data_IF_886809456080
#
_entry.id   IF_886809456080
#
_cell.length_a   1.000
_cell.length_b   1.000
_cell.length_c   1.000
_cell.angle_alpha   90.00
_cell.angle_beta   90.00
_cell.angle_gamma   90.00
#
_symmetry.space_group_name_H-M   'P 1'
#
loop_
_entity.id
_entity.type
_entity.pdbx_description
1 polymer ?
#
# COMPACT_ATOMS: atom_id res chain seq x y z
N UNK A 1 -7.98 -4.53 -22.80
CA UNK A 1 -7.22 -3.62 -23.12
C UNK A 1 -5.98 -4.41 -24.72
N UNK A 2 -5.54 -5.88 -24.98
CA UNK A 2 -4.99 -5.61 -26.15
C UNK A 2 -3.22 -5.38 -26.01
N UNK A 3 -2.98 -4.94 -24.72
CA UNK A 3 -1.47 -5.11 -24.57
C UNK A 3 -0.63 -6.56 -24.77
N UNK A 4 0.08 -5.95 -25.91
CA UNK A 4 0.77 -7.33 -25.88
C UNK A 4 2.44 -6.93 -25.83
N UNK A 5 2.55 -7.00 -24.79
CA UNK A 5 3.91 -6.15 -24.20
C UNK A 5 5.02 -7.38 -24.32
N UNK A 6 6.54 -7.19 -24.80
CA UNK A 6 7.42 -8.27 -24.23
C UNK A 6 7.34 -8.56 -22.40
N UNK A 7 7.74 -9.97 -22.16
CA UNK A 7 7.65 -10.27 -20.67
C UNK A 7 8.66 -9.38 -19.99
N UNK A 8 9.93 -8.85 -20.67
CA UNK A 8 10.74 -8.12 -20.11
C UNK A 8 10.24 -6.70 -19.81
N UNK A 9 9.18 -6.00 -20.44
CA UNK A 9 8.91 -4.81 -19.86
C UNK A 9 7.85 -4.91 -18.77
N UNK A 10 8.14 -5.87 -17.78
CA UNK A 10 7.13 -5.95 -16.32
C UNK A 10 8.09 -5.38 -15.79
N UNK A 11 9.93 -5.73 -15.99
CA UNK A 11 10.87 -5.11 -14.89
C UNK A 11 10.77 -3.57 -15.16
N UNK A 12 10.52 -3.15 -15.95
CA UNK A 12 10.81 -1.39 -16.51
C UNK A 12 9.07 -0.39 -15.69
N UNK A 13 8.06 -1.34 -16.35
CA UNK A 13 7.13 -1.12 -15.49
C UNK A 13 6.60 -1.10 -13.85
N UNK A 14 7.34 -2.67 -13.15
CA UNK A 14 7.23 -2.68 -11.76
C UNK A 14 8.34 -1.34 -10.91
N UNK A 15 9.50 -1.17 -11.88
CA UNK A 15 10.00 -0.01 -11.62
C UNK A 15 9.34 1.19 -11.46
N UNK A 16 8.77 1.78 -12.22
CA UNK A 16 7.72 3.19 -12.04
C UNK A 16 7.03 2.65 -10.92
N UNK A 17 5.98 1.57 -10.65
CA UNK A 17 5.14 0.97 -9.96
C UNK A 17 5.70 0.92 -8.59
N UNK A 18 6.97 0.95 -8.04
CA UNK A 18 7.69 1.09 -7.23
C UNK A 18 7.92 2.53 -6.55
N UNK A 19 7.87 3.21 -7.86
CA UNK A 19 8.04 4.77 -6.99
C UNK A 19 6.63 5.05 -6.98
N UNK A 20 5.69 4.94 -7.83
CA UNK A 20 4.25 5.37 -7.33
C UNK A 20 3.86 5.08 -6.05
N UNK A 21 3.68 3.61 -5.30
CA UNK A 21 3.66 3.47 -4.57
C UNK A 21 4.14 3.81 -3.23
N UNK A 22 5.50 4.26 -3.27
CA UNK A 22 5.90 4.75 -2.16
C UNK A 22 5.39 6.36 -2.17
N UNK A 23 4.30 6.57 -2.64
CA UNK A 23 3.54 7.91 -2.38
C UNK A 23 2.43 7.58 -1.51
N UNK A 24 2.28 7.53 -0.13
CA UNK A 24 1.58 6.95 0.99
C UNK A 24 -0.29 7.72 0.45
N UNK A 25 -1.15 6.65 -0.40
CA UNK A 25 -2.22 7.10 -0.83
C UNK A 25 -3.16 6.02 -0.17
N UNK A 26 -4.45 5.74 0.35
CA UNK A 26 -5.28 5.11 0.55
C UNK A 26 -5.71 4.51 -0.02
N UNK A 27 -5.74 3.48 -0.09
CA UNK A 27 -5.45 1.69 -0.80
C UNK A 27 -4.56 1.66 -2.54
N UNK A 28 -3.30 2.47 -1.96
CA UNK A 28 -3.02 2.67 -2.98
C UNK A 28 -3.03 3.34 -4.77
N UNK A 29 -4.52 4.18 -4.42
CA UNK A 29 -5.09 4.75 -5.46
C UNK A 29 -4.12 5.95 -5.85
N UNK A 30 -4.21 6.43 -6.69
CA UNK A 30 -3.53 8.12 -7.29
C UNK A 30 -2.10 7.25 -7.75
N UNK A 31 -1.22 7.35 -6.66
CA UNK A 31 0.34 6.90 -7.31
C UNK A 31 0.35 5.71 -8.23
N UNK A 32 -0.25 5.07 -8.13
CA UNK A 32 0.52 3.42 -8.82
C UNK A 32 -0.44 4.11 -10.01
N UNK A 33 -1.49 4.19 -10.27
CA UNK A 33 -2.29 4.55 -11.37
C UNK A 33 -1.22 5.87 -12.43
N UNK A 34 -1.06 6.29 -11.75
CA UNK A 34 -0.05 8.15 -12.44
C UNK A 34 1.08 7.26 -13.01
N UNK A 35 1.94 6.61 -11.87
CA UNK A 35 3.03 6.01 -12.15
C UNK A 35 2.82 4.39 -13.90
N UNK A 36 1.40 3.63 -13.53
CA UNK A 36 1.17 2.77 -14.12
C UNK A 36 1.01 3.71 -15.81
N UNK A 37 0.35 5.21 -16.08
CA UNK A 37 0.19 6.01 -16.74
C UNK A 37 1.50 6.26 -17.52
N UNK A 38 2.08 6.95 -17.03
CA UNK A 38 3.61 7.15 -17.32
C UNK A 38 4.38 6.14 -17.99
N UNK A 39 4.44 4.95 -16.99
CA UNK A 39 5.53 3.82 -17.71
C UNK A 39 4.61 3.34 -19.32
N UNK A 40 3.10 3.19 -19.04
CA UNK A 40 2.98 2.64 -20.57
C UNK A 40 2.66 3.63 -21.33
N UNK A 41 2.42 5.26 -21.16
CA UNK A 41 2.09 6.14 -22.26
C UNK A 41 3.69 6.74 -22.96
N UNK A 42 4.74 6.72 -21.94
CA UNK A 42 6.18 7.20 -22.06
C UNK A 42 6.88 6.35 -22.60
N UNK A 43 6.65 4.87 -21.96
CA UNK A 43 7.83 4.28 -22.11
C UNK A 43 7.74 3.41 -23.45
N UNK A 44 6.83 3.10 -23.55
CA UNK A 44 5.49 1.82 -24.24
C UNK A 44 4.56 2.66 -25.65
N UNK A 45 4.88 3.91 -25.24
CA UNK A 45 3.68 4.19 -26.58
C UNK A 45 2.30 4.00 -26.66
N UNK A 46 1.57 3.44 -25.17
CA UNK A 46 0.58 2.91 -25.02
C UNK A 46 -0.72 4.14 -25.14
N UNK A 47 -1.82 4.27 -25.63
CA UNK A 47 -2.41 5.39 -26.09
C UNK A 47 -3.07 5.39 -24.53
N UNK A 48 -3.29 6.84 -23.86
CA UNK A 48 -3.92 6.81 -22.43
C UNK A 48 -5.14 6.35 -22.06
N UNK A 49 -5.72 6.28 -22.72
CA UNK A 49 -7.05 5.26 -22.59
C UNK A 49 -7.28 3.82 -22.25
N UNK A 50 -6.04 3.60 -23.01
CA UNK A 50 -6.16 2.07 -22.96
C UNK A 50 -4.84 1.49 -21.64
N UNK A 51 -4.15 2.57 -21.12
CA UNK A 51 -3.44 2.57 -19.97
C UNK A 51 -4.16 2.53 -18.79
N UNK A 52 -4.94 3.92 -19.18
CA UNK A 52 -6.04 4.14 -18.10
C UNK A 52 -6.82 2.89 -17.32
N UNK A 53 -7.34 1.84 -18.57
CA UNK A 53 -8.51 1.56 -17.93
C UNK A 53 -7.55 -0.17 -17.84
N UNK A 54 -6.38 -0.59 -18.28
CA UNK A 54 -5.59 -1.61 -18.27
C UNK A 54 -4.96 -1.38 -16.38
N UNK A 55 -4.36 0.26 -16.14
CA UNK A 55 -4.18 0.19 -14.94
C UNK A 55 -5.36 -0.28 -13.75
N UNK A 56 -6.11 0.60 -14.02
CA UNK A 56 -7.35 0.47 -13.39
C UNK A 56 -8.16 -1.04 -12.83
N UNK A 57 -7.85 -1.76 -14.29
CA UNK A 57 -8.22 -3.11 -14.45
C UNK A 57 -7.03 -3.98 -13.28
N UNK A 58 -6.05 -3.51 -13.72
CA UNK A 58 -5.13 -4.19 -13.04
C UNK A 58 -4.83 -4.31 -11.27
N UNK A 59 -4.58 -2.79 -10.97
CA UNK A 59 -5.01 -2.30 -9.66
C UNK A 59 -6.14 -2.82 -9.15
N UNK A 60 -7.72 -3.24 -9.28
CA UNK A 60 -8.96 -3.72 -8.62
C UNK A 60 -8.81 -5.47 -8.73
N UNK A 61 -8.20 -5.73 -10.17
CA UNK A 61 -7.89 -7.33 -9.84
C UNK A 61 -6.55 -7.67 -8.84
N UNK A 62 -5.47 -7.43 -8.52
CA UNK A 62 -4.89 -7.29 -7.57
C UNK A 62 -4.97 -7.05 -6.26
N UNK A 63 -5.84 -5.89 -5.60
CA UNK A 63 -6.23 -5.16 -4.31
C UNK A 63 -7.37 -5.82 -4.23
N UNK A 64 -8.46 -6.05 -5.24
CA UNK A 64 -10.24 -6.51 -4.40
C UNK A 64 -10.12 -7.84 -3.91
N UNK A 65 -9.34 -9.01 -4.48
CA UNK A 65 -9.14 -10.19 -3.64
C UNK A 65 -8.62 -10.44 -1.97
N UNK A 66 -7.93 -9.61 -2.00
CA UNK A 66 -6.56 -9.52 -0.68
C UNK A 66 -8.12 -8.64 -0.09
N UNK A 67 -8.60 -7.65 -0.06
CA UNK A 67 -9.78 -7.01 0.38
C UNK A 67 -10.71 -6.97 0.76
N UNK A 68 -11.41 -8.18 -0.11
CA UNK A 68 -12.31 -9.20 0.10
C UNK A 68 -12.12 -10.13 1.03
N UNK A 69 -10.95 -10.81 1.43
CA UNK A 69 -10.72 -12.28 1.81
C UNK A 69 -10.19 -11.33 3.79
N UNK A 70 -9.57 -10.08 3.83
CA UNK A 70 -9.06 -8.94 4.80
C UNK A 70 -10.47 -9.07 5.49
N UNK A 71 -11.44 -8.53 4.98
CA UNK A 71 -12.78 -7.95 5.10
C UNK A 71 -13.36 -9.21 6.00
N UNK A 72 -13.34 -10.68 4.97
CA UNK A 72 -13.46 -11.76 5.44
C UNK A 72 -13.46 -12.11 6.64
N UNK A 73 -12.19 -12.13 6.69
CA UNK A 73 -11.67 -12.69 8.35
C UNK A 73 -11.83 -12.09 9.48
N UNK A 74 -11.81 -10.36 8.88
CA UNK A 74 -11.79 -9.70 10.04
C UNK A 74 -13.18 -9.66 10.50
N UNK A 75 -14.64 -9.94 9.54
CA UNK A 75 -15.98 -9.71 10.26
C UNK A 75 -16.12 -11.58 10.72
N UNK A 76 -14.95 -12.28 10.96
CA UNK A 76 -15.56 -13.83 11.54
C UNK A 76 -14.52 -13.42 12.79
N UNK A 77 -13.64 -12.80 12.85
CA UNK A 77 -13.04 -12.89 14.38
C UNK A 77 -13.71 -11.82 15.22
N UNK A 78 -15.04 -11.19 14.27
CA UNK A 78 -15.97 -10.13 15.34
C UNK A 78 -14.45 -8.64 15.53
N UNK A 79 -14.26 -8.77 14.89
CA UNK A 79 -13.84 -7.03 14.57
C UNK A 79 -14.44 -6.14 14.00
N UNK A 80 -14.86 -5.38 15.03
CA UNK A 80 -16.04 -4.34 14.42
C UNK A 80 -14.67 -2.96 14.50
N UNK A 81 -14.79 -1.95 13.55
CA UNK A 81 -14.29 -0.99 13.70
C UNK A 81 -14.44 -0.16 15.03
N UNK A 82 -15.69 -0.29 15.99
CA UNK A 82 -15.21 0.06 17.09
C UNK A 82 -14.40 -0.77 18.13
N UNK A 83 -14.96 -2.03 17.93
CA UNK A 83 -14.10 -2.93 18.72
C UNK A 83 -12.07 -2.93 18.86
N UNK A 84 -12.04 -2.23 17.75
CA UNK A 84 -10.45 -1.77 17.56
C UNK A 84 -10.20 -0.42 18.00
N UNK A 85 -11.66 0.50 17.85
CA UNK A 85 -10.91 1.47 17.95
C UNK A 85 -10.89 1.64 19.86
N UNK A 86 -11.83 0.72 20.57
CA UNK A 86 -11.85 0.52 21.65
C UNK A 86 -10.64 -0.08 22.59
N UNK A 87 -9.90 -0.86 21.40
CA UNK A 87 -8.49 -1.33 22.03
C UNK A 87 -7.33 -0.69 22.21
N UNK A 88 -7.62 0.52 21.39
CA UNK A 88 -6.73 1.76 21.06
C UNK A 88 -7.00 2.80 22.67
N UNK A 89 -7.90 3.04 23.16
CA UNK A 89 -8.61 3.42 24.05
C UNK A 89 -8.26 2.81 25.57
N UNK A 90 -8.17 1.59 25.78
CA UNK A 90 -7.75 1.21 26.60
C UNK A 90 -6.57 1.19 27.06
N UNK A 91 -6.51 2.46 28.52
CA UNK A 91 -5.11 2.05 29.27
C UNK A 91 -4.62 1.35 29.96
N UNK A 92 -3.34 1.14 29.96
CA UNK A 92 -2.76 0.24 30.68
C UNK A 92 -3.76 -0.65 31.88
N UNK A 93 -4.16 -1.61 32.22
CA UNK A 93 -4.53 -2.35 33.18
C UNK A 93 -3.11 -2.23 34.35
N UNK A 94 -3.98 -1.15 35.57
CA UNK A 94 -2.62 -1.13 36.53
C UNK A 94 -2.07 -2.16 37.17
N UNK A 95 -1.25 -3.10 37.11
CA UNK A 95 -1.26 -4.19 37.88
C UNK A 95 -0.31 -5.25 36.81
N UNK A 96 -0.88 -5.09 35.83
CA UNK A 96 -0.25 -6.13 34.67
C UNK A 96 1.48 -6.07 34.17
N UNK A 97 2.85 -6.93 34.23
CA UNK A 97 4.04 -5.99 33.63
C UNK A 97 3.40 -6.18 31.83
N UNK A 98 4.37 -5.28 31.20
CA UNK A 98 4.08 -5.24 30.14
C UNK A 98 4.32 -6.26 29.43
N UNK A 99 3.22 -7.03 28.76
CA UNK A 99 3.11 -8.57 27.83
C UNK A 99 3.94 -7.58 26.11
N UNK A 100 4.85 -7.61 26.29
CA UNK A 100 5.91 -7.45 24.96
C UNK A 100 7.19 -6.72 25.06
N UNK A 101 7.96 -6.27 24.34
CA UNK A 101 8.78 -4.85 24.22
C UNK A 101 7.97 -3.73 24.08
N UNK A 102 8.32 -2.55 24.65
CA UNK A 102 7.35 -1.20 24.57
C UNK A 102 7.78 -0.89 23.51
N UNK A 103 6.44 -0.18 22.77
CA UNK A 103 6.74 -0.06 21.65
C UNK A 103 7.34 1.49 21.70
N UNK A 104 7.34 2.66 22.63
CA UNK A 104 7.97 3.31 23.13
C UNK A 104 9.76 3.35 23.34
N UNK A 105 10.58 2.25 23.08
CA UNK A 105 11.72 1.84 22.96
C UNK A 105 12.27 1.52 21.20
N UNK A 106 11.04 1.73 20.53
CA UNK A 106 11.46 1.66 19.30
C UNK A 106 11.08 2.77 18.54
N UNK A 107 11.02 4.20 19.28
CA UNK A 107 10.79 5.47 18.62
C UNK A 107 12.04 5.86 19.28
N UNK A 108 12.94 5.55 20.64
CA UNK A 108 13.95 6.15 21.32
C UNK A 108 15.17 5.66 20.60
N UNK A 109 15.04 4.16 19.51
CA UNK A 109 16.17 3.87 18.81
C UNK A 109 16.71 4.42 17.80
N UNK A 110 15.61 5.57 16.83
CA UNK A 110 15.97 5.64 15.93
C UNK A 110 16.66 7.28 15.97
N UNK A 111 17.99 6.94 15.49
CA UNK A 111 19.08 8.21 15.93
C UNK A 111 18.77 9.09 15.06
N UNK A 112 18.75 10.64 15.19
CA UNK A 112 18.40 11.90 14.48
C UNK A 112 19.83 11.89 13.83
N UNK A 113 19.91 11.03 12.87
CA UNK A 113 21.24 11.34 11.79
C UNK A 113 20.08 11.28 10.66
N UNK A 114 19.28 12.27 10.33
CA UNK A 114 18.79 13.01 8.97
C UNK A 114 18.60 14.51 8.26
N UNK A 115 19.17 15.22 9.45
CA UNK A 115 18.86 16.50 9.10
C UNK A 115 19.98 17.46 9.06
N UNK A 116 20.77 16.97 7.98
CA UNK A 116 21.55 17.31 7.08
C UNK A 116 22.02 16.76 6.17
N UNK A 117 21.27 17.35 4.56
CA UNK A 117 22.26 17.15 3.22
C UNK A 117 21.44 18.16 2.54
N UNK A 118 21.96 18.92 2.08
CA UNK A 118 21.81 20.50 1.07
C UNK A 118 21.81 20.28 -0.26
#
# INVERSE_FOLDING_TARGET
FGLALPFHSTFLLIAFLTVGVAVPTPGTVGGFHEAYLLALTQAFGVSRDTAAAAGIASHALTNLPVLVLGLAFLGREGLTMGKVAKMTDEPPKSGEPPKGPDASAYVADVPAAEASFK
#
